data_IF_105554374968
#
_entry.id   IF_105554374968
#
_cell.length_a   1.000
_cell.length_b   1.000
_cell.length_c   1.000
_cell.angle_alpha   90.00
_cell.angle_beta   90.00
_cell.angle_gamma   90.00
#
_symmetry.space_group_name_H-M   'P 1'
#
loop_
_entity.id
_entity.type
_entity.pdbx_description
1 polymer ?
#
# COMPACT_ATOMS: atom_id res chain seq x y z
N UNK A 1 -3.95 0.29 -20.58
CA UNK A 1 -2.47 -0.04 -21.36
C UNK A 1 -1.38 0.46 -20.01
N UNK A 2 -0.48 -1.01 -20.59
CA UNK A 2 0.63 -1.11 -19.71
C UNK A 2 2.06 0.36 -19.46
N UNK A 3 1.86 0.77 -20.43
CA UNK A 3 2.67 2.24 -20.90
C UNK A 3 1.59 3.25 -19.71
N UNK A 4 0.66 3.23 -19.60
CA UNK A 4 0.01 4.50 -18.08
C UNK A 4 0.22 4.50 -17.01
N UNK A 5 0.41 3.31 -16.30
CA UNK A 5 0.85 2.92 -15.35
C UNK A 5 2.48 3.64 -14.73
N UNK A 6 3.46 3.13 -15.68
CA UNK A 6 4.89 4.18 -15.73
C UNK A 6 4.57 5.30 -15.67
N UNK A 7 3.52 5.92 -16.21
CA UNK A 7 3.79 7.30 -16.90
C UNK A 7 3.12 8.13 -15.44
N UNK A 8 1.85 7.28 -15.22
CA UNK A 8 1.03 7.92 -14.33
C UNK A 8 1.39 7.69 -12.56
N UNK A 9 2.37 6.70 -12.31
CA UNK A 9 2.39 6.34 -10.67
C UNK A 9 4.33 6.26 -10.76
N UNK A 10 4.63 7.19 -10.26
CA UNK A 10 6.51 6.98 -9.52
C UNK A 10 6.37 5.87 -9.30
N UNK A 11 7.99 5.00 -9.10
CA UNK A 11 8.67 3.84 -8.50
C UNK A 11 8.70 4.66 -6.95
N UNK A 12 8.28 3.76 -5.68
CA UNK A 12 8.17 4.21 -4.68
C UNK A 12 9.65 3.59 -3.96
N UNK A 13 10.30 4.43 -3.62
CA UNK A 13 11.82 4.48 -3.69
C UNK A 13 11.82 4.71 -1.75
N UNK A 14 10.62 5.17 -0.81
CA UNK A 14 10.60 5.64 0.46
C UNK A 14 10.08 6.75 0.44
N UNK A 15 10.78 8.04 0.29
CA UNK A 15 10.71 9.30 1.17
C UNK A 15 9.12 9.93 0.26
N UNK A 16 9.04 9.29 -1.00
CA UNK A 16 8.05 10.03 -1.98
C UNK A 16 7.00 9.48 -1.86
N UNK A 17 6.67 8.47 -0.79
CA UNK A 17 5.49 8.11 -0.66
C UNK A 17 3.99 8.40 -0.44
N UNK A 18 4.13 9.78 -0.06
CA UNK A 18 2.87 10.84 -0.07
C UNK A 18 2.41 10.72 -1.32
N UNK A 19 3.15 11.05 -2.89
CA UNK A 19 3.29 11.25 -4.52
C UNK A 19 3.30 9.76 -4.75
N UNK A 20 3.50 8.82 -4.26
CA UNK A 20 3.19 7.39 -4.79
C UNK A 20 2.06 7.22 -4.10
N UNK A 21 1.87 7.35 -2.88
CA UNK A 21 0.52 6.63 -2.49
C UNK A 21 -1.01 7.16 -3.28
N UNK A 22 -1.06 8.51 -3.70
CA UNK A 22 -1.86 9.42 -4.43
C UNK A 22 -1.96 8.84 -5.56
N UNK A 23 -1.06 8.94 -6.44
CA UNK A 23 -0.78 8.35 -8.04
C UNK A 23 -1.56 6.94 -7.90
N UNK A 24 -0.89 5.78 -7.15
CA UNK A 24 -0.99 4.65 -6.83
C UNK A 24 -2.40 4.62 -6.61
N UNK A 25 -3.33 5.20 -5.37
CA UNK A 25 -4.82 4.98 -5.25
C UNK A 25 -5.21 5.30 -6.54
N UNK A 26 -4.88 6.52 -7.32
CA UNK A 26 -6.41 6.95 -8.37
C UNK A 26 -5.65 6.04 -9.43
N UNK A 27 -4.49 5.81 -9.32
CA UNK A 27 -4.57 4.48 -10.55
C UNK A 27 -5.12 3.34 -10.73
N UNK A 28 -5.59 2.74 -9.27
CA UNK A 28 -6.59 1.74 -9.02
C UNK A 28 -7.83 2.32 -8.74
N UNK A 29 -8.27 3.23 -8.87
CA UNK A 29 -9.31 3.99 -8.62
C UNK A 29 -9.72 3.42 -10.54
N UNK A 30 -9.30 4.11 -10.98
CA UNK A 30 -9.25 3.97 -12.23
C UNK A 30 -9.51 2.88 -13.26
N UNK A 31 -8.35 1.29 -12.45
CA UNK A 31 -8.94 0.54 -12.93
C UNK A 31 -10.09 -0.46 -12.44
N UNK A 32 -10.46 0.07 -11.33
CA UNK A 32 -11.73 -0.55 -10.42
C UNK A 32 -11.11 -1.51 -9.60
N UNK A 33 -10.08 -1.19 -9.53
CA UNK A 33 -9.49 -2.37 -8.30
C UNK A 33 -9.12 -1.42 -6.75
N UNK A 34 -9.30 -0.54 -6.60
CA UNK A 34 -9.46 0.07 -5.27
C UNK A 34 -10.09 -0.64 -4.40
N UNK A 35 -11.21 -0.84 -4.64
CA UNK A 35 -11.91 -1.45 -3.68
C UNK A 35 -11.95 -3.01 -2.93
N UNK A 36 -10.96 -3.66 -3.87
CA UNK A 36 -10.47 -4.42 -3.11
C UNK A 36 -9.39 -5.02 -2.09
N UNK A 37 -8.90 -3.33 -2.04
CA UNK A 37 -7.98 -3.12 -0.50
C UNK A 37 -8.56 -3.33 0.51
N UNK A 38 -10.18 -2.50 0.68
CA UNK A 38 -11.15 -2.50 1.57
C UNK A 38 -12.06 -3.98 2.05
N UNK A 39 -12.47 -4.31 1.00
CA UNK A 39 -13.34 -5.31 0.90
C UNK A 39 -12.78 -6.66 0.93
N UNK A 40 -12.96 -7.82 2.39
CA UNK A 40 -12.34 -9.09 2.27
C UNK A 40 -12.94 -10.00 0.95
N UNK A 41 -12.62 -11.33 1.20
CA UNK A 41 -12.50 -12.22 -0.13
C UNK A 41 -14.01 -13.06 0.29
N UNK A 42 -15.38 -12.89 -0.29
CA UNK A 42 -15.82 -13.24 -0.20
C UNK A 42 -16.24 -15.39 0.49
N UNK A 43 -16.65 -15.32 1.41
CA UNK A 43 -16.73 -16.54 2.40
C UNK A 43 -17.24 -17.26 1.19
N UNK A 44 -16.45 -18.16 1.68
CA UNK A 44 -16.97 -19.84 0.93
C UNK A 44 -17.85 -20.23 1.63
N UNK A 45 -19.20 -20.27 1.06
CA UNK A 45 -20.60 -20.93 1.77
C UNK A 45 -21.23 -22.32 2.03
N UNK A 46 -19.88 -23.25 1.17
CA UNK A 46 -19.63 -24.26 1.74
C UNK A 46 -19.11 -24.90 2.97
N UNK A 47 -18.57 -23.89 3.52
CA UNK A 47 -18.12 -24.27 4.61
C UNK A 47 -18.35 -23.58 6.14
N UNK A 48 -18.63 -24.27 7.20
CA UNK A 48 -18.88 -23.77 8.50
C UNK A 48 -17.67 -22.49 8.99
N UNK A 49 -17.83 -21.70 10.52
CA UNK A 49 -16.97 -20.90 10.66
C UNK A 49 -15.16 -21.10 11.20
N UNK A 50 -15.41 -22.13 11.16
CA UNK A 50 -14.23 -23.51 12.05
C UNK A 50 -13.28 -23.92 10.26
N UNK A 51 -13.40 -23.70 9.21
CA UNK A 51 -13.62 -24.14 7.61
C UNK A 51 -14.19 -25.46 7.65
N UNK A 52 -14.93 -26.21 7.78
CA UNK A 52 -15.14 -27.32 7.80
C UNK A 52 -16.25 -27.20 6.82
N UNK A 53 -16.59 -28.40 5.96
CA UNK A 53 -17.57 -28.36 4.83
C UNK A 53 -19.04 -28.55 5.83
N UNK A 54 -20.14 -28.01 5.25
CA UNK A 54 -21.08 -27.98 6.33
C UNK A 54 -21.68 -29.94 5.84
N UNK A 55 -22.53 -30.17 6.81
CA UNK A 55 -23.68 -31.48 6.54
C UNK A 55 -24.35 -31.08 5.02
N UNK A 56 -24.42 -32.13 4.52
CA UNK A 56 -25.53 -32.23 3.59
C UNK A 56 -26.66 -31.54 3.80
N UNK A 57 -27.15 -31.35 4.73
CA UNK A 57 -29.07 -30.67 5.12
C UNK A 57 -28.70 -29.34 5.07
N UNK A 58 -27.49 -28.74 5.56
CA UNK A 58 -27.00 -27.36 5.15
C UNK A 58 -26.04 -26.78 4.20
N UNK A 59 -25.79 -27.84 3.21
CA UNK A 59 -25.63 -27.18 2.21
C UNK A 59 -26.32 -26.19 1.11
N UNK A 60 -25.72 -25.33 0.35
CA UNK A 60 -26.32 -24.54 -0.36
C UNK A 60 -27.15 -24.95 -1.53
N UNK A 61 -27.78 -24.53 -1.74
CA UNK A 61 -28.24 -25.01 -3.73
C UNK A 61 -27.00 -24.74 -4.60
N UNK A 62 -26.95 -25.42 -5.50
CA UNK A 62 -25.85 -25.45 -6.15
C UNK A 62 -25.94 -24.46 -7.16
N UNK A 63 -26.85 -23.53 -7.43
CA UNK A 63 -26.96 -22.62 -8.13
C UNK A 63 -26.30 -21.13 -7.01
N UNK A 64 -26.46 -21.67 -5.91
CA UNK A 64 -25.73 -20.27 -4.91
C UNK A 64 -23.89 -20.78 -4.85
N UNK A 65 -23.92 -22.15 -4.93
CA UNK A 65 -22.27 -22.56 -4.86
C UNK A 65 -21.52 -22.06 -6.12
N UNK A 66 -22.20 -21.97 -6.93
CA UNK A 66 -21.75 -21.71 -8.34
C UNK A 66 -21.18 -20.06 -8.46
N UNK A 67 -22.69 -19.52 -8.06
CA UNK A 67 -22.55 -17.64 -7.67
C UNK A 67 -21.53 -17.46 -6.84
N UNK A 68 -21.69 -18.37 -5.76
CA UNK A 68 -20.53 -18.23 -4.58
C UNK A 68 -18.96 -18.55 -5.29
N UNK A 69 -18.68 -18.99 -5.77
CA UNK A 69 -17.47 -19.90 -6.32
C UNK A 69 -16.96 -18.58 -7.42
N UNK A 70 -18.01 -17.88 -8.29
CA UNK A 70 -17.19 -17.24 -9.28
C UNK A 70 -17.52 -15.54 -8.19
N UNK A 71 -17.78 -15.54 -7.16
CA UNK A 71 -17.61 -14.13 -6.23
C UNK A 71 -15.85 -14.13 -6.09
N UNK A 72 -15.94 -15.65 -5.53
CA UNK A 72 -14.38 -15.65 -5.06
C UNK A 72 -13.43 -15.75 -5.92
N UNK A 73 -13.06 -16.22 -7.13
CA UNK A 73 -12.40 -16.19 -7.94
C UNK A 73 -12.45 -14.74 -8.35
N UNK A 74 -13.36 -14.02 -9.01
CA UNK A 74 -13.60 -12.40 -9.33
C UNK A 74 -12.46 -11.83 -8.15
N UNK A 75 -12.84 -12.17 -6.97
CA UNK A 75 -12.15 -11.40 -6.17
C UNK A 75 -10.48 -11.61 -6.08
N UNK A 76 -10.45 -12.76 -5.98
CA UNK A 76 -8.92 -13.12 -5.83
C UNK A 76 -8.44 -12.35 -7.73
N UNK A 77 -8.64 -12.67 -8.47
CA UNK A 77 -8.61 -12.25 -9.75
C UNK A 77 -8.02 -10.50 -9.53
N UNK A 78 -9.45 -9.98 -9.53
CA UNK A 78 -8.70 -8.36 -8.62
C UNK A 78 -7.58 -8.32 -7.62
N UNK A 79 -7.57 -9.45 -6.97
CA UNK A 79 -6.92 -9.00 -5.76
C UNK A 79 -5.34 -9.27 -6.31
N UNK A 80 -4.84 -9.98 -7.06
CA UNK A 80 -3.78 -10.25 -8.05
C UNK A 80 -3.47 -9.32 -8.55
N UNK A 81 -4.28 -8.66 -9.67
CA UNK A 81 -4.08 -7.62 -10.49
C UNK A 81 -3.30 -6.24 -9.93
N UNK A 82 -4.23 -6.05 -8.30
CA UNK A 82 -3.80 -4.95 -7.34
C UNK A 82 -2.84 -5.22 -6.99
N UNK A 83 -2.03 -6.17 -6.43
CA UNK A 83 -0.67 -6.65 -5.86
C UNK A 83 0.09 -6.43 -6.76
N UNK A 84 0.37 -6.79 -8.44
CA UNK A 84 1.06 -6.78 -9.19
C UNK A 84 0.88 -4.96 -9.81
N UNK A 85 -0.28 -4.46 -10.08
CA UNK A 85 0.12 -2.90 -10.17
C UNK A 85 1.09 -2.37 -9.20
N UNK A 86 0.52 -2.59 -7.90
CA UNK A 86 1.52 -2.08 -6.41
C UNK A 86 3.12 -2.18 -6.73
N UNK A 87 2.94 -3.51 -7.05
CA UNK A 87 4.73 -4.14 -7.53
C UNK A 87 5.30 -3.67 -8.36
N UNK A 88 4.75 -3.43 -9.18
CA UNK A 88 5.23 -2.90 -10.66
C UNK A 88 6.04 -1.55 -10.52
N UNK A 89 5.41 -0.76 -9.48
CA UNK A 89 6.01 0.53 -8.99
C UNK A 89 6.67 0.51 -7.81
N UNK A 90 7.35 -0.67 -7.57
CA UNK A 90 8.11 -0.57 -6.12
C UNK A 90 9.47 -0.65 -6.60
N UNK A 91 10.26 -0.03 -5.75
CA UNK A 91 11.53 -0.18 -6.08
C UNK A 91 12.49 -1.55 -5.59
N UNK A 92 13.32 -2.20 -6.47
CA UNK A 92 13.75 -3.63 -6.10
C UNK A 92 14.16 -4.21 -4.74
N UNK A 93 14.62 -2.70 -3.96
CA UNK A 93 14.79 -3.12 -2.86
C UNK A 93 13.95 -3.20 -1.55
N UNK A 94 12.78 -2.39 -1.86
CA UNK A 94 11.19 -2.39 -1.27
C UNK A 94 10.80 -4.03 -1.88
N UNK A 95 10.61 -4.47 -2.51
CA UNK A 95 10.07 -5.50 -3.05
C UNK A 95 11.00 -6.92 -2.50
N UNK A 96 12.29 -7.04 -2.39
CA UNK A 96 13.12 -7.99 -1.75
C UNK A 96 13.01 -7.75 -0.06
N UNK A 97 12.01 -7.40 0.54
CA UNK A 97 11.78 -7.16 1.81
C UNK A 97 10.44 -7.34 2.32
N UNK A 98 9.67 -7.68 0.90
CA UNK A 98 8.05 -8.52 1.45
C UNK A 98 8.15 -9.51 1.86
N UNK A 99 7.32 -9.73 2.53
CA UNK A 99 6.87 -11.34 3.23
C UNK A 99 5.95 -11.86 2.00
N UNK A 100 5.75 -13.08 1.59
CA UNK A 100 4.31 -13.78 0.63
C UNK A 100 3.21 -13.68 1.73
N UNK A 101 3.60 -13.36 3.55
CA UNK A 101 1.79 -13.06 4.15
C UNK A 101 1.89 -11.77 3.74
N UNK A 102 2.41 -10.86 2.92
CA UNK A 102 2.26 -9.13 2.94
C UNK A 102 1.54 -8.94 1.74
N UNK A 103 2.14 -10.28 0.78
CA UNK A 103 1.79 -10.23 -0.51
C UNK A 103 0.49 -10.80 -0.86
N UNK A 104 0.13 -11.60 0.12
CA UNK A 104 -1.42 -12.16 0.04
C UNK A 104 -2.26 -11.44 -0.26
N UNK A 105 -2.39 -10.53 -0.12
CA UNK A 105 -3.37 -9.91 0.34
C UNK A 105 -3.06 -8.07 -0.56
N UNK A 106 -3.79 -7.64 -1.30
CA UNK A 106 -3.65 -6.04 -1.73
C UNK A 106 -3.42 -5.22 -0.63
N UNK A 107 -4.99 -5.22 0.22
CA UNK A 107 -4.71 -4.76 1.15
C UNK A 107 -4.22 -5.19 2.72
N UNK A 108 -3.58 -6.18 2.67
CA UNK A 108 -2.59 -6.18 3.49
C UNK A 108 -0.78 -5.76 3.12
N UNK A 109 -0.49 -5.45 1.79
CA UNK A 109 0.66 -4.92 1.13
C UNK A 109 0.41 -3.32 1.09
N UNK A 110 -0.53 -2.86 1.24
CA UNK A 110 -1.11 -1.44 1.02
C UNK A 110 -0.55 -1.06 2.52
N UNK A 111 -1.21 -2.07 3.27
CA UNK A 111 -1.48 -1.35 5.17
C UNK A 111 0.33 -1.72 5.11
N UNK A 112 1.37 -2.48 4.85
CA UNK A 112 2.37 -2.23 4.90
C UNK A 112 3.52 -1.57 4.38
N UNK A 113 3.06 -1.07 3.51
CA UNK A 113 3.70 0.17 2.83
C UNK A 113 3.60 1.23 3.51
N UNK A 114 2.39 1.44 3.91
CA UNK A 114 1.66 2.37 4.79
C UNK A 114 2.31 2.71 5.81
N UNK A 115 2.49 1.47 6.63
CA UNK A 115 3.20 1.42 8.21
C UNK A 115 4.90 1.62 7.92
N UNK A 116 5.74 1.39 7.25
CA UNK A 116 6.68 1.69 6.70
C UNK A 116 7.24 2.91 6.35
N UNK A 117 6.30 3.38 4.86
CA UNK A 117 6.53 4.83 4.11
C UNK A 117 5.82 5.79 4.79
N UNK A 118 4.80 5.59 5.17
CA UNK A 118 3.78 6.57 4.98
C UNK A 118 3.83 7.23 6.46
N UNK A 119 4.18 7.18 7.42
CA UNK A 119 4.71 7.92 8.48
C UNK A 119 6.22 8.54 8.47
N UNK A 120 6.25 9.85 8.57
CA UNK A 120 7.46 10.03 8.69
C UNK A 120 8.85 9.53 9.56
N UNK A 121 9.23 8.83 8.69
CA UNK A 121 10.97 7.86 9.52
C UNK A 121 11.75 8.81 10.31
N UNK A 122 12.99 8.31 10.69
CA UNK A 122 13.93 8.27 11.06
C UNK A 122 14.76 9.35 9.05
N UNK A 123 14.83 8.73 8.95
CA UNK A 123 15.66 9.20 7.72
C UNK A 123 14.99 10.08 6.82
N UNK A 124 13.35 10.04 6.97
CA UNK A 124 12.45 11.62 6.56
C UNK A 124 12.48 12.73 7.30
N UNK A 125 12.56 12.49 8.77
CA UNK A 125 12.68 13.90 9.31
C UNK A 125 14.65 14.03 9.81
N UNK A 126 15.31 13.29 9.33
CA UNK A 126 17.05 13.39 9.11
C UNK A 126 17.18 14.60 7.60
N UNK A 127 15.92 14.22 6.92
CA UNK A 127 16.47 15.10 5.14
C UNK A 127 15.63 16.13 5.97
N UNK A 128 14.17 16.25 6.54
CA UNK A 128 14.10 17.95 7.13
C UNK A 128 14.79 18.46 7.86
N UNK A 129 15.35 17.80 8.98
CA UNK A 129 16.69 18.53 9.96
C UNK A 129 17.34 19.39 9.28
N UNK A 130 18.23 18.57 8.24
CA UNK A 130 19.82 19.08 6.75
C UNK A 130 19.09 19.72 6.36
N UNK A 131 18.07 19.95 5.39
CA UNK A 131 17.42 20.74 4.88
C UNK A 131 17.30 22.37 5.45
N UNK A 132 16.56 22.16 6.65
CA UNK A 132 16.17 23.32 7.80
C UNK A 132 17.68 23.89 7.86
N UNK A 133 18.79 22.98 8.46
CA UNK A 133 19.82 23.49 8.82
C UNK A 133 20.60 24.12 7.76
N UNK A 134 20.90 23.31 6.94
CA UNK A 134 21.49 24.50 5.54
C UNK A 134 20.82 25.71 5.03
N UNK A 135 19.40 26.01 5.21
CA UNK A 135 18.95 27.37 4.51
C UNK A 135 19.42 28.06 6.04
N UNK A 136 19.24 27.95 7.23
CA UNK A 136 19.58 28.68 8.20
C UNK A 136 21.04 29.04 8.43
N UNK A 137 21.75 28.03 8.13
CA UNK A 137 23.17 28.40 8.44
C UNK A 137 23.78 29.53 7.03
N UNK A 138 22.98 28.85 5.65
CA UNK A 138 23.14 30.03 4.19
C UNK A 138 22.99 31.36 5.06
N UNK A 139 21.50 31.81 5.22
CA UNK A 139 20.91 33.38 5.71
C UNK A 139 21.48 34.12 7.04
N UNK A 140 22.31 33.07 7.96
CA UNK A 140 22.50 34.09 8.83
C UNK A 140 24.13 33.96 9.03
N UNK A 141 25.10 32.99 8.65
CA UNK A 141 26.18 32.91 8.72
C UNK A 141 26.75 32.84 10.04
N UNK A 142 25.84 32.84 11.31
CA UNK A 142 26.54 32.72 12.74
C UNK A 142 25.59 31.80 12.90
N UNK A 143 26.81 30.09 13.17
CA UNK A 143 26.08 28.77 13.71
C UNK A 143 24.86 28.67 14.92
N UNK A 144 25.59 30.06 15.94
CA UNK A 144 24.52 30.00 17.06
C UNK A 144 23.15 30.38 16.92
N UNK A 145 23.14 31.12 15.81
CA UNK A 145 21.89 31.73 15.59
C UNK A 145 21.07 30.68 14.72
N UNK A 146 21.81 30.23 13.72
CA UNK A 146 21.05 29.23 13.00
C UNK A 146 21.02 27.49 13.76
N UNK A 147 21.59 27.80 15.40
CA UNK A 147 20.90 26.31 15.99
C UNK A 147 19.44 27.27 16.62
N UNK A 148 19.73 27.78 17.31
CA UNK A 148 18.21 28.76 17.72
C UNK A 148 17.30 28.64 16.80
N UNK A 149 17.25 28.64 15.56
CA UNK A 149 16.01 28.57 14.82
C UNK A 149 15.83 27.22 14.20
N UNK A 150 16.51 26.04 14.30
CA UNK A 150 16.60 25.05 14.51
C UNK A 150 16.11 24.44 15.26
N UNK A 151 15.99 24.92 17.06
CA UNK A 151 15.58 24.56 18.50
C UNK A 151 14.31 25.18 17.57
N UNK A 152 13.57 26.20 17.40
CA UNK A 152 12.42 26.90 17.50
C UNK A 152 11.76 25.92 16.68
N UNK A 153 12.33 25.17 15.02
CA UNK A 153 11.97 24.79 14.09
C UNK A 153 11.01 23.55 14.30
N UNK A 154 11.87 23.04 15.78
CA UNK A 154 11.62 21.46 15.38
C UNK A 154 10.88 21.42 17.32
N UNK A 155 11.05 22.35 17.67
CA UNK A 155 9.80 22.80 18.86
C UNK A 155 8.44 23.02 18.94
#
# INVERSE_FOLDING_TARGET
MSSSLTTLVPVLSGPNYQLWSTAMKSFLMSQGQWCILSHPCPRDITLDKNRNPLESDKMPSESEIDENKEKIENWEDDNQKAIGNIMLQLAPQIQGNLTSETMDRAGLLWAHLESQYGKPGIITTYLEFKAAMDIKINDNKDPTIAIDKMTTHFA
#
